data_IF_128183292364
#
_entry.id   IF_128183292364
#
_cell.length_a   1.000
_cell.length_b   1.000
_cell.length_c   1.000
_cell.angle_alpha   90.00
_cell.angle_beta   90.00
_cell.angle_gamma   90.00
#
_symmetry.space_group_name_H-M   'P 1'
#
loop_
_entity.id
_entity.type
_entity.pdbx_description
1 polymer ?
#
# COMPACT_ATOMS: atom_id res chain seq x y z
N UNK A 1 6.53 13.00 12.15
CA UNK A 1 6.25 11.80 10.96
C UNK A 1 7.55 12.27 9.52
N UNK A 2 8.36 11.05 9.41
CA UNK A 2 8.79 11.19 8.11
C UNK A 2 7.91 11.44 7.20
N UNK A 3 8.46 12.25 6.10
CA UNK A 3 8.05 12.32 4.99
C UNK A 3 7.96 10.81 4.54
N UNK A 4 6.05 10.80 3.61
CA UNK A 4 6.40 9.23 2.98
C UNK A 4 6.33 9.47 1.13
N UNK A 5 7.58 8.99 0.67
CA UNK A 5 7.37 9.08 -0.79
C UNK A 5 7.55 7.87 -1.75
N UNK A 6 6.46 8.06 -2.36
CA UNK A 6 6.52 7.25 -3.40
C UNK A 6 7.32 7.10 -4.95
N UNK A 7 8.22 5.61 -4.84
CA UNK A 7 8.86 5.81 -5.96
C UNK A 7 7.95 5.79 -7.11
N UNK A 8 8.54 5.93 -8.18
CA UNK A 8 7.73 5.76 -9.62
C UNK A 8 7.10 4.43 -9.86
N UNK A 9 8.17 3.62 -9.55
CA UNK A 9 7.68 2.01 -9.64
C UNK A 9 6.19 1.72 -8.65
N UNK A 10 6.38 2.48 -7.53
CA UNK A 10 5.45 2.24 -6.32
C UNK A 10 3.73 3.21 -7.25
N UNK A 11 3.78 4.00 -7.50
CA UNK A 11 2.95 4.90 -8.14
C UNK A 11 2.62 4.08 -9.55
N UNK A 12 3.29 3.77 -10.32
CA UNK A 12 2.72 2.49 -11.38
C UNK A 12 1.89 1.67 -10.95
N UNK A 13 2.35 1.09 -9.65
CA UNK A 13 1.56 -0.09 -8.84
C UNK A 13 0.10 0.35 -8.32
N UNK A 14 0.25 1.26 -8.07
CA UNK A 14 -1.11 2.21 -7.80
C UNK A 14 -1.70 1.83 -8.53
N UNK A 15 -1.83 2.42 -9.74
CA UNK A 15 -2.43 2.74 -10.78
C UNK A 15 -3.20 1.48 -11.43
N UNK A 16 -2.03 0.10 -11.61
CA UNK A 16 -2.35 -0.83 -12.30
C UNK A 16 -3.20 -1.98 -11.40
N UNK A 17 -3.05 -1.41 -9.95
CA UNK A 17 -3.89 -2.39 -8.78
C UNK A 17 -4.60 -2.05 -8.31
N UNK A 18 -5.27 -1.06 -8.64
CA UNK A 18 -6.55 0.00 -7.89
C UNK A 18 -6.31 0.93 -6.77
N UNK A 19 -4.89 1.25 -6.26
CA UNK A 19 -4.59 1.85 -5.45
C UNK A 19 -4.64 3.26 -5.16
N UNK A 20 -4.48 4.16 -4.34
CA UNK A 20 -4.10 5.29 -4.42
C UNK A 20 -3.34 6.00 -3.16
N UNK A 21 -3.24 6.97 -3.71
CA UNK A 21 -1.98 7.25 -2.68
C UNK A 21 -2.27 7.74 -1.55
N UNK A 22 -3.61 8.42 -1.49
CA UNK A 22 -4.33 8.14 0.12
C UNK A 22 -4.76 7.28 1.06
N UNK A 23 -4.58 6.37 0.23
CA UNK A 23 -4.76 4.42 0.71
C UNK A 23 -3.31 3.93 1.16
N UNK A 24 -2.68 4.29 0.65
CA UNK A 24 -1.07 3.77 0.79
C UNK A 24 -0.75 4.53 1.72
N UNK A 25 -0.47 5.89 1.94
CA UNK A 25 -0.45 6.45 3.11
C UNK A 25 -0.95 6.52 4.59
N UNK A 26 -2.26 6.11 4.31
CA UNK A 26 -3.41 5.47 5.48
C UNK A 26 -2.70 3.79 5.83
N UNK A 27 -2.55 3.29 5.19
CA UNK A 27 -2.32 2.03 5.47
C UNK A 27 -0.83 2.20 6.18
N UNK A 28 0.00 2.96 5.92
CA UNK A 28 1.71 3.12 6.10
C UNK A 28 1.30 3.57 7.81
N UNK A 29 0.61 4.49 7.66
CA UNK A 29 0.43 5.33 9.29
C UNK A 29 -0.34 4.57 10.42
N UNK A 30 -1.74 3.42 9.79
CA UNK A 30 -2.63 2.91 10.62
C UNK A 30 -2.67 1.00 10.10
N UNK A 31 -1.95 1.16 9.48
CA UNK A 31 -1.71 -0.73 9.17
C UNK A 31 -0.70 -1.47 9.73
N UNK A 32 -1.25 -2.57 9.84
CA UNK A 32 -0.67 -3.47 10.38
C UNK A 32 0.82 -3.61 9.76
N UNK A 33 1.41 -3.67 10.99
CA UNK A 33 2.82 -3.73 10.31
C UNK A 33 3.98 -5.50 10.22
N UNK A 34 4.23 -5.68 9.33
CA UNK A 34 5.39 -7.03 9.14
C UNK A 34 6.64 -6.82 8.41
N UNK A 35 7.68 -7.30 9.29
CA UNK A 35 9.07 -7.75 8.52
C UNK A 35 9.45 -8.27 7.06
N UNK A 36 9.66 -7.85 6.43
CA UNK A 36 9.61 -8.06 4.78
C UNK A 36 11.47 -8.47 4.39
N UNK A 37 11.35 -8.78 3.19
CA UNK A 37 12.71 -9.21 2.83
C UNK A 37 13.55 -7.78 2.54
N UNK A 38 14.95 -8.27 3.03
CA UNK A 38 15.79 -6.63 3.01
C UNK A 38 16.06 -5.91 4.10
N UNK A 39 14.96 -5.98 4.79
CA UNK A 39 15.11 -4.94 6.10
C UNK A 39 13.48 -3.96 5.89
N UNK A 40 13.23 -4.62 4.88
CA UNK A 40 11.83 -3.50 4.49
C UNK A 40 10.48 -4.12 5.70
N UNK A 41 9.12 -3.37 5.46
CA UNK A 41 8.31 -3.75 5.88
C UNK A 41 6.99 -3.95 4.95
N UNK A 42 6.02 -4.52 5.70
CA UNK A 42 4.48 -4.48 4.90
C UNK A 42 3.89 -3.66 5.91
N UNK A 43 3.16 -2.53 5.29
CA UNK A 43 1.90 -2.12 5.97
C UNK A 43 0.48 -2.52 5.37
N UNK A 44 -0.07 -3.29 6.08
CA UNK A 44 -1.70 -3.59 4.96
C UNK A 44 -2.57 -3.32 5.99
N UNK A 45 -3.83 -2.23 5.45
CA UNK A 45 -5.00 -1.92 6.05
C UNK A 45 -5.91 -2.18 4.79
N UNK A 46 -6.86 -2.81 5.46
CA UNK A 46 -8.33 -3.02 4.44
C UNK A 46 -9.20 -2.18 5.04
N UNK A 47 -9.58 -1.48 3.62
CA UNK A 47 -10.62 -0.62 3.19
C UNK A 47 -11.94 -1.43 2.94
N UNK A 48 -13.21 -0.58 3.37
CA UNK A 48 -14.47 -1.04 2.51
C UNK A 48 -14.46 -0.71 1.23
N UNK A 49 -14.94 -1.23 0.20
CA UNK A 49 -14.91 -1.04 -1.22
C UNK A 49 -15.78 -0.96 -2.16
N UNK A 50 -16.81 -1.81 -1.72
CA UNK A 50 -18.12 -2.19 -2.08
C UNK A 50 -18.06 -1.78 -4.02
N UNK A 51 -17.27 -2.32 -4.71
CA UNK A 51 -17.10 -1.78 -6.17
C UNK A 51 -16.78 -2.97 -6.55
N UNK A 52 -16.76 -3.14 -8.05
CA UNK A 52 -16.42 -3.94 -8.90
C UNK A 52 -14.94 -3.41 -9.45
N UNK A 53 -14.28 -4.76 -9.27
CA UNK A 53 -12.46 -4.83 -9.80
C UNK A 53 -12.49 -6.27 -10.76
N UNK A 54 -11.55 -5.83 -11.82
CA UNK A 54 -11.57 -6.50 -12.79
C UNK A 54 -12.95 -7.55 -13.35
N UNK A 55 -13.90 -7.13 -13.48
CA UNK A 55 -15.43 -7.73 -13.30
C UNK A 55 -16.12 -8.08 -12.45
N UNK A 56 -15.42 -8.61 -11.32
CA UNK A 56 -15.96 -9.22 -9.95
C UNK A 56 -16.08 -8.13 -9.16
N UNK A 57 -17.50 -8.26 -8.11
CA UNK A 57 -17.42 -7.47 -7.22
C UNK A 57 -16.70 -7.50 -6.30
N UNK A 58 -16.36 -6.88 -5.12
CA UNK A 58 -15.65 -7.10 -3.93
C UNK A 58 -16.03 -6.14 -3.37
N UNK A 59 -16.28 -6.64 -2.13
CA UNK A 59 -16.68 -5.76 -0.26
C UNK A 59 -15.69 -5.23 0.23
N UNK A 60 -14.31 -5.45 0.50
CA UNK A 60 -13.20 -4.99 0.93
C UNK A 60 -11.92 -5.36 -0.05
N UNK A 61 -11.28 -4.13 0.21
CA UNK A 61 -9.96 -4.04 -0.55
C UNK A 61 -8.66 -3.70 0.34
N UNK A 62 -7.76 -4.90 0.42
CA UNK A 62 -6.67 -4.49 1.53
C UNK A 62 -5.67 -4.07 0.82
N UNK A 63 -5.06 -2.34 0.76
CA UNK A 63 -3.62 -2.26 0.56
C UNK A 63 -2.54 -2.62 1.34
N UNK A 64 -1.67 -2.82 0.97
CA UNK A 64 -0.18 -3.32 1.25
C UNK A 64 0.81 -2.93 0.66
N UNK A 65 1.54 -2.06 1.10
CA UNK A 65 2.53 -0.84 0.30
C UNK A 65 3.88 -2.05 1.20
N UNK A 66 4.87 -2.11 0.47
CA UNK A 66 6.52 -2.30 0.85
C UNK A 66 6.97 -1.28 1.03
N UNK A 67 7.82 -1.12 1.98
CA UNK A 67 8.39 0.00 2.78
C UNK A 67 9.69 -0.10 3.07
N UNK A 68 10.51 0.71 2.66
CA UNK A 68 11.72 1.29 3.18
C UNK A 68 11.79 1.92 4.15
N UNK A 69 11.87 1.98 5.81
CA UNK A 69 12.19 3.46 6.33
C UNK A 69 13.55 3.77 6.83
N UNK A 70 13.93 4.79 6.28
CA UNK A 70 14.86 5.70 6.33
C UNK A 70 15.33 6.81 7.37
N UNK A 71 16.63 7.07 7.16
CA UNK A 71 16.56 8.50 8.26
C UNK A 71 16.06 8.82 8.39
N UNK A 72 15.50 9.92 7.08
CA UNK A 72 14.95 10.89 7.17
C UNK A 72 13.31 10.74 6.10
N UNK A 73 12.96 9.63 6.02
CA UNK A 73 11.88 9.44 4.90
C UNK A 73 11.62 7.98 4.97
N UNK A 74 10.13 7.79 4.53
CA UNK A 74 9.76 6.65 4.63
C UNK A 74 9.64 6.05 2.87
N UNK A 75 10.29 5.66 2.40
CA UNK A 75 10.08 5.22 0.96
C UNK A 75 9.48 4.19 0.96
N UNK A 76 8.28 4.30 -0.60
CA UNK A 76 7.66 3.13 -0.64
C UNK A 76 7.61 2.54 -2.11
N UNK A 77 8.35 1.11 -1.88
CA UNK A 77 9.08 0.34 -3.09
C UNK A 77 8.07 -0.28 -4.08
N UNK A 78 7.06 -0.41 -3.63
CA UNK A 78 5.35 -1.48 -4.10
C UNK A 78 4.40 -1.09 -3.26
N UNK A 79 3.36 -1.80 -4.22
CA UNK A 79 2.29 -2.01 -3.61
C UNK A 79 0.99 -2.79 -3.75
N UNK A 80 0.66 -3.85 -3.17
CA UNK A 80 -0.01 -4.47 -3.30
C UNK A 80 -1.47 -4.15 -2.85
N UNK A 81 -1.83 -5.61 -3.78
CA UNK A 81 -3.48 -5.11 -3.81
C UNK A 81 -4.55 -5.97 -3.58
N UNK A 82 -4.84 -6.52 -2.61
CA UNK A 82 -5.80 -7.72 -2.71
C UNK A 82 -7.40 -7.51 -2.21
N UNK A 83 -8.13 -8.49 -2.94
CA UNK A 83 -9.73 -7.69 -3.28
C UNK A 83 -10.76 -8.93 -2.40
N UNK A 84 -11.58 -8.78 -1.59
CA UNK A 84 -12.66 -10.10 -1.15
C UNK A 84 -13.61 -9.54 -1.18
#
# INVERSE_FOLDING_TARGET
MKPIRLTKHAQEQCIERGATEPEVRYAILNGYREPAKRGREICSFSFPFNKNWQGKFYTVKQVAPVIKEEQNEIVVITVYTMYF
#
